data_IF_764923641242
#
_entry.id   IF_764923641242
#
_cell.length_a   1.000
_cell.length_b   1.000
_cell.length_c   1.000
_cell.angle_alpha   90.00
_cell.angle_beta   90.00
_cell.angle_gamma   90.00
#
_symmetry.space_group_name_H-M   'P 1'
#
loop_
_entity.id
_entity.type
_entity.pdbx_description
1 polymer ?
#
# COMPACT_ATOMS: atom_id res chain seq x y z
N UNK A 1 59.53 -41.96 51.58
CA UNK A 1 60.71 -42.62 50.27
C UNK A 1 60.70 -43.07 48.22
N UNK A 2 61.51 -42.77 47.86
CA UNK A 2 61.26 -42.42 46.45
C UNK A 2 60.87 -43.98 45.80
N UNK A 3 60.02 -44.14 44.78
CA UNK A 3 60.28 -45.05 43.61
C UNK A 3 59.20 -44.88 42.43
N UNK A 4 60.03 -44.56 41.41
CA UNK A 4 60.32 -44.49 39.95
C UNK A 4 59.25 -44.91 39.10
N UNK A 5 59.27 -44.14 38.07
CA UNK A 5 58.93 -45.10 36.61
C UNK A 5 57.34 -45.52 36.49
N UNK A 6 56.50 -45.32 35.42
CA UNK A 6 57.04 -45.41 34.01
C UNK A 6 56.25 -44.23 33.27
N UNK A 7 56.79 -43.77 32.37
CA UNK A 7 55.96 -43.11 31.05
C UNK A 7 55.40 -44.05 30.29
N UNK A 8 53.91 -44.03 30.11
CA UNK A 8 52.98 -44.55 28.91
C UNK A 8 52.28 -43.49 28.12
N UNK A 9 53.66 -43.46 26.86
CA UNK A 9 52.94 -42.63 25.75
C UNK A 9 51.18 -42.69 25.63
N UNK A 10 50.12 -41.95 25.50
CA UNK A 10 49.08 -42.08 24.50
C UNK A 10 48.92 -41.61 23.42
N UNK A 11 48.72 -41.74 22.48
CA UNK A 11 48.50 -41.26 20.64
C UNK A 11 47.53 -40.39 20.92
N UNK A 12 47.97 -39.25 20.57
CA UNK A 12 46.91 -38.16 19.74
C UNK A 12 46.79 -38.30 18.74
N UNK A 13 45.12 -38.81 18.69
CA UNK A 13 44.06 -38.92 17.37
C UNK A 13 43.56 -37.53 16.84
N UNK A 14 44.35 -36.85 15.66
CA UNK A 14 44.00 -36.32 15.78
C UNK A 14 42.78 -36.47 14.45
N UNK A 15 41.78 -35.71 14.82
CA UNK A 15 40.46 -36.00 13.85
C UNK A 15 40.32 -35.34 12.97
N UNK A 16 40.59 -35.34 11.94
CA UNK A 16 40.68 -33.85 10.71
C UNK A 16 39.02 -34.57 10.20
N UNK A 17 38.25 -33.22 10.84
CA UNK A 17 37.21 -32.35 10.52
C UNK A 17 36.86 -32.21 8.89
N UNK A 18 36.77 -32.95 7.72
CA UNK A 18 36.40 -32.44 6.83
C UNK A 18 35.12 -31.55 6.78
N UNK A 19 35.08 -30.14 6.41
CA UNK A 19 34.08 -29.19 5.95
C UNK A 19 33.59 -29.36 4.64
N UNK A 20 32.58 -30.23 4.48
CA UNK A 20 32.04 -29.95 2.75
C UNK A 20 31.69 -28.72 2.70
N UNK A 21 31.71 -27.46 2.02
CA UNK A 21 30.77 -26.77 2.03
C UNK A 21 29.93 -26.48 0.48
N UNK A 22 28.57 -26.82 0.82
CA UNK A 22 27.50 -27.17 -0.33
C UNK A 22 27.96 -25.54 -0.69
N UNK A 23 28.00 -25.29 -1.91
CA UNK A 23 27.99 -23.93 -2.89
C UNK A 23 26.06 -24.01 -3.29
N UNK A 24 25.09 -23.57 -2.88
CA UNK A 24 23.91 -23.39 -3.30
C UNK A 24 24.06 -22.93 -4.30
N UNK A 25 23.55 -23.29 -5.50
CA UNK A 25 23.25 -22.64 -6.58
C UNK A 25 21.86 -21.31 -6.19
N UNK A 26 22.00 -19.79 -6.42
CA UNK A 26 20.63 -19.12 -5.81
C UNK A 26 19.96 -19.24 -7.44
N UNK A 27 19.36 -19.88 -7.88
CA UNK A 27 17.95 -19.73 -8.88
C UNK A 27 17.94 -18.22 -8.80
N UNK A 28 17.81 -17.71 -10.02
CA UNK A 28 17.72 -15.94 -10.11
C UNK A 28 16.39 -16.35 -10.52
N UNK A 29 15.27 -15.65 -9.72
CA UNK A 29 13.59 -15.46 -10.06
C UNK A 29 13.76 -14.32 -11.22
N UNK A 30 12.69 -14.66 -12.49
CA UNK A 30 12.75 -14.18 -13.34
C UNK A 30 12.15 -12.92 -13.15
N UNK A 31 12.73 -11.88 -13.67
CA UNK A 31 12.38 -10.70 -13.68
C UNK A 31 11.08 -10.17 -13.39
N UNK A 32 10.56 -9.67 -12.68
CA UNK A 32 8.97 -9.01 -12.20
C UNK A 32 8.65 -7.99 -13.20
N UNK A 33 7.78 -8.30 -14.35
CA UNK A 33 7.25 -7.65 -15.35
C UNK A 33 6.74 -6.55 -14.57
N UNK A 34 7.24 -5.52 -13.97
CA UNK A 34 6.36 -4.09 -12.99
C UNK A 34 5.69 -4.20 -14.37
N UNK A 35 3.97 -3.58 -13.83
CA UNK A 35 3.02 -3.18 -14.39
C UNK A 35 3.25 -1.62 -14.60
N UNK A 36 2.81 -1.26 -15.64
CA UNK A 36 3.45 0.23 -16.57
C UNK A 36 3.34 0.92 -15.43
N UNK A 37 4.68 1.37 -15.83
CA UNK A 37 4.82 2.70 -15.02
C UNK A 37 4.03 4.03 -15.50
N UNK A 38 3.21 3.71 -14.44
CA UNK A 38 1.83 5.37 -14.71
C UNK A 38 3.08 6.68 -14.74
N UNK A 39 3.52 6.95 -15.30
CA UNK A 39 4.25 7.81 -15.73
C UNK A 39 3.04 9.29 -15.48
N UNK A 40 2.80 9.26 -14.05
CA UNK A 40 2.06 10.33 -13.99
C UNK A 40 2.96 11.47 -14.07
N UNK A 41 3.25 12.13 -15.00
CA UNK A 41 3.78 14.24 -14.90
C UNK A 41 3.38 14.06 -13.72
N UNK A 42 3.96 13.98 -12.70
CA UNK A 42 3.78 14.87 -11.45
C UNK A 42 4.10 16.05 -11.41
N UNK A 43 2.98 17.19 -12.23
CA UNK A 43 3.47 18.56 -12.82
C UNK A 43 4.56 19.10 -11.31
N UNK A 44 5.84 19.44 -11.77
CA UNK A 44 6.57 19.63 -11.16
C UNK A 44 6.41 20.55 -9.78
N UNK A 45 6.25 20.29 -8.50
CA UNK A 45 5.77 20.43 -7.12
C UNK A 45 7.00 21.27 -7.52
N UNK A 46 6.39 22.75 -7.44
CA UNK A 46 7.28 23.96 -7.04
C UNK A 46 7.88 23.88 -5.84
N UNK A 47 8.53 24.13 -5.89
CA UNK A 47 9.52 24.32 -4.49
C UNK A 47 8.55 25.63 -3.78
N UNK A 48 8.07 26.48 -4.36
CA UNK A 48 6.84 27.09 -3.59
C UNK A 48 5.39 26.77 -3.17
N UNK A 49 5.11 25.73 -3.20
CA UNK A 49 3.85 25.23 -2.67
C UNK A 49 3.51 25.16 -1.52
N UNK A 50 4.49 25.04 -0.11
CA UNK A 50 4.64 25.28 0.80
C UNK A 50 5.32 26.35 1.76
N UNK A 51 5.22 27.42 0.89
CA UNK A 51 6.76 28.16 1.25
C UNK A 51 5.71 29.09 2.44
N UNK A 52 4.67 29.40 2.37
CA UNK A 52 3.72 29.95 3.36
C UNK A 52 4.00 29.57 4.61
N UNK A 53 3.95 27.81 4.12
CA UNK A 53 4.03 27.36 6.22
C UNK A 53 5.46 26.79 6.49
N UNK A 54 6.76 27.43 5.77
CA UNK A 54 7.97 26.95 6.07
C UNK A 54 8.17 28.24 7.69
N UNK A 55 8.85 27.49 8.77
CA UNK A 55 9.33 28.09 9.68
C UNK A 55 7.99 28.33 10.36
N UNK A 56 7.02 27.79 10.49
CA UNK A 56 6.10 27.85 10.98
C UNK A 56 5.89 26.88 12.16
N UNK A 57 5.31 26.91 13.17
CA UNK A 57 4.86 26.04 14.13
C UNK A 57 3.78 25.51 14.92
N UNK A 58 2.96 24.41 15.72
CA UNK A 58 1.94 24.80 16.37
C UNK A 58 0.62 25.55 15.38
N UNK A 59 0.18 25.89 16.03
CA UNK A 59 -1.47 26.94 15.45
C UNK A 59 -1.10 27.95 14.39
N UNK A 60 0.00 27.94 13.80
CA UNK A 60 0.46 28.86 12.78
C UNK A 60 0.78 27.87 11.59
N UNK A 61 1.29 27.02 11.82
CA UNK A 61 1.79 25.53 10.80
C UNK A 61 0.26 25.43 10.73
N UNK A 62 -0.38 24.86 11.43
CA UNK A 62 -1.93 24.30 10.99
C UNK A 62 -2.84 25.64 10.48
N UNK A 63 -2.60 26.80 10.77
CA UNK A 63 -3.85 27.54 9.80
C UNK A 63 -2.61 27.48 8.23
N UNK A 64 -2.01 27.88 8.48
CA UNK A 64 -1.12 27.88 6.71
C UNK A 64 -1.35 26.49 5.78
N UNK A 65 -0.83 25.26 6.60
CA UNK A 65 -1.18 24.31 5.83
C UNK A 65 -3.10 24.24 5.31
N UNK A 66 -3.73 24.31 6.86
CA UNK A 66 -5.42 24.55 6.13
C UNK A 66 -5.55 25.21 4.94
N UNK A 67 -4.97 26.92 4.93
CA UNK A 67 -5.31 27.54 3.60
C UNK A 67 -4.46 26.92 2.49
N UNK A 68 -3.03 26.64 2.48
CA UNK A 68 -2.59 26.03 1.20
C UNK A 68 -3.45 24.86 0.77
N UNK A 69 -4.11 23.82 1.60
CA UNK A 69 -4.92 22.45 1.30
C UNK A 69 -6.77 23.15 1.08
N UNK A 70 -6.85 23.85 1.19
CA UNK A 70 -8.49 24.51 1.85
C UNK A 70 -9.67 24.21 0.30
N UNK A 71 -8.57 24.58 -1.12
CA UNK A 71 -8.65 24.62 -2.46
C UNK A 71 -9.01 23.21 -2.42
N UNK A 72 -10.38 22.94 -2.53
CA UNK A 72 -10.71 20.85 -3.58
C UNK A 72 -11.67 21.50 -4.18
N UNK A 73 -11.83 20.33 -4.86
CA UNK A 73 -13.20 20.41 -6.13
C UNK A 73 -13.38 19.00 -5.51
N UNK A 74 -14.97 19.44 -4.81
CA UNK A 74 -15.65 18.20 -3.96
C UNK A 74 -16.44 17.55 -5.49
N UNK A 75 -16.83 16.20 -5.03
CA UNK A 75 -18.03 15.68 -5.91
C UNK A 75 -19.00 15.35 -5.05
N UNK A 76 -20.18 15.01 -6.00
CA UNK A 76 -21.81 14.40 -5.10
C UNK A 76 -21.63 13.72 -5.01
N UNK A 77 -22.15 12.74 -4.22
CA UNK A 77 -22.17 10.93 -3.84
C UNK A 77 -22.27 10.90 -5.35
N UNK A 78 -23.26 11.08 -6.34
CA UNK A 78 -23.67 10.19 -7.65
C UNK A 78 -21.89 10.52 -8.57
N UNK A 79 -21.00 11.53 -8.17
CA UNK A 79 -20.07 11.69 -9.40
C UNK A 79 -18.99 10.37 -8.84
N UNK A 80 -19.17 9.81 -7.40
CA UNK A 80 -18.22 9.15 -6.84
C UNK A 80 -18.25 8.08 -7.64
N UNK A 81 -19.27 7.48 -8.40
CA UNK A 81 -19.20 5.87 -9.20
C UNK A 81 -18.44 6.34 -10.88
N UNK A 82 -18.34 7.85 -11.03
CA UNK A 82 -17.25 7.62 -12.18
C UNK A 82 -15.56 8.07 -11.91
N UNK A 83 -15.85 8.50 -10.45
CA UNK A 83 -14.45 8.47 -9.99
C UNK A 83 -13.78 7.50 -10.01
N UNK A 84 -14.73 6.13 -8.71
CA UNK A 84 -14.11 4.88 -8.88
C UNK A 84 -13.58 4.02 -9.59
N UNK A 85 -14.45 4.81 -10.46
CA UNK A 85 -13.91 3.82 -12.11
C UNK A 85 -12.81 4.42 -13.32
N UNK A 86 -12.60 4.96 -12.49
CA UNK A 86 -10.91 5.87 -12.93
C UNK A 86 -10.22 5.74 -11.42
N UNK A 87 -10.33 5.47 -11.17
CA UNK A 87 -9.14 5.45 -9.79
C UNK A 87 -8.50 3.64 -9.66
N UNK A 88 -10.13 3.18 -9.59
CA UNK A 88 -9.64 1.33 -8.99
C UNK A 88 -9.88 0.84 -10.73
N UNK A 89 -9.87 1.62 -11.45
CA UNK A 89 -9.53 0.75 -13.46
C UNK A 89 -8.61 -0.51 -12.91
N UNK A 90 -9.03 -1.97 -13.74
CA UNK A 90 -7.96 -2.86 -13.91
C UNK A 90 -7.35 -2.36 -14.70
N UNK A 91 -5.89 -2.66 -14.29
CA UNK A 91 -4.84 -2.52 -15.31
C UNK A 91 -4.92 -3.35 -16.73
N UNK A 92 -5.37 -4.81 -16.41
CA UNK A 92 -5.14 -5.77 -17.11
C UNK A 92 -6.68 -5.52 -18.36
N UNK A 93 -7.83 -4.31 -17.78
CA UNK A 93 -9.20 -4.70 -18.21
C UNK A 93 -9.41 -3.26 -17.90
N UNK A 94 -9.34 -2.29 -18.80
CA UNK A 94 -10.10 -0.85 -18.51
C UNK A 94 -11.06 -0.99 -18.62
N UNK A 95 -12.19 -2.09 -19.32
CA UNK A 95 -13.64 -1.96 -18.61
C UNK A 95 -14.19 -2.45 -17.31
N UNK A 96 -13.06 -2.85 -16.42
CA UNK A 96 -13.40 -3.42 -15.17
C UNK A 96 -12.88 -2.05 -13.97
N UNK A 97 -12.90 -2.68 -12.90
CA UNK A 97 -12.80 -2.00 -11.33
C UNK A 97 -11.77 -3.21 -10.72
N UNK A 98 -10.57 -3.12 -9.95
CA UNK A 98 -10.50 -4.43 -9.15
C UNK A 98 -11.22 -3.99 -7.77
N UNK A 99 -12.10 -4.58 -6.89
CA UNK A 99 -12.60 -4.48 -5.59
C UNK A 99 -11.28 -5.10 -4.80
N UNK A 100 -11.87 -3.78 -3.41
CA UNK A 100 -11.15 -3.97 -2.60
C UNK A 100 -10.13 -4.95 -1.71
N UNK A 101 -11.62 -5.64 -1.18
CA UNK A 101 -11.61 -6.88 -0.34
C UNK A 101 -11.31 -8.29 -0.71
N UNK A 102 -11.84 -8.21 -2.21
CA UNK A 102 -11.48 -9.60 -2.84
C UNK A 102 -10.56 -9.85 -4.17
N UNK A 103 -10.19 -8.30 -4.48
CA UNK A 103 -8.91 -8.25 -5.62
C UNK A 103 -9.73 -9.02 -6.74
N UNK A 104 -11.36 -8.84 -7.33
CA UNK A 104 -11.59 -9.07 -8.33
C UNK A 104 -11.99 -8.10 -9.53
N UNK A 105 -11.73 -8.70 -10.49
CA UNK A 105 -12.35 -7.70 -11.63
C UNK A 105 -13.41 -7.41 -11.81
N UNK A 106 -14.25 -6.77 -11.54
CA UNK A 106 -15.52 -6.67 -12.06
C UNK A 106 -16.12 -5.52 -12.77
N UNK A 107 -17.21 -5.70 -13.88
CA UNK A 107 -17.62 -4.64 -14.60
C UNK A 107 -17.51 -3.17 -14.11
N UNK A 108 -16.80 -2.12 -14.51
CA UNK A 108 -17.72 -0.65 -14.56
C UNK A 108 -19.11 -0.68 -14.15
N UNK A 109 -19.68 -1.06 -15.02
CA UNK A 109 -21.56 -1.40 -15.05
C UNK A 109 -22.32 -1.95 -14.49
N UNK A 110 -21.37 -3.09 -13.58
CA UNK A 110 -21.88 -3.62 -12.44
C UNK A 110 -22.39 -3.30 -11.33
N UNK A 111 -22.36 -1.87 -10.51
CA UNK A 111 -21.85 -0.94 -9.81
C UNK A 111 -23.87 -0.50 -9.22
N UNK A 112 -23.89 -0.32 -7.76
CA UNK A 112 -24.82 -0.33 -7.12
C UNK A 112 -25.24 -0.62 -5.67
N UNK A 113 -26.25 -1.59 -5.62
CA UNK A 113 -26.86 -1.89 -4.29
C UNK A 113 -27.26 -3.45 -4.14
N UNK A 114 -27.25 -4.31 -4.89
CA UNK A 114 -27.57 -5.75 -5.17
C UNK A 114 -26.50 -6.66 -5.14
N UNK A 115 -27.28 -7.79 -4.85
CA UNK A 115 -26.22 -9.20 -4.77
C UNK A 115 -25.72 -9.22 -6.31
N UNK A 116 -24.36 -9.31 -6.15
CA UNK A 116 -23.67 -9.57 -7.17
C UNK A 116 -23.00 -8.10 -7.94
N UNK A 117 -23.53 -6.95 -7.37
CA UNK A 117 -22.95 -5.99 -8.13
C UNK A 117 -21.90 -5.66 -6.80
N UNK A 118 -21.03 -4.19 -7.02
CA UNK A 118 -20.05 -3.65 -6.49
C UNK A 118 -20.74 -2.27 -5.88
N UNK A 119 -20.15 -1.67 -4.97
CA UNK A 119 -20.54 -0.26 -3.99
C UNK A 119 -19.52 0.35 -3.37
N UNK A 120 -19.81 1.56 -3.00
CA UNK A 120 -18.83 2.62 -1.99
C UNK A 120 -18.50 2.06 -1.00
N UNK A 121 -17.38 1.72 -0.63
CA UNK A 121 -16.85 1.20 0.20
C UNK A 121 -15.96 2.33 1.35
N UNK A 122 -17.04 2.92 2.51
CA UNK A 122 -15.98 3.36 3.39
C UNK A 122 -14.73 3.05 4.04
N UNK A 123 -13.43 3.15 3.93
CA UNK A 123 -12.69 2.29 4.36
C UNK A 123 -12.04 3.28 5.79
N UNK A 124 -12.45 4.64 5.75
CA UNK A 124 -12.70 5.18 7.24
C UNK A 124 -14.34 4.84 7.27
N UNK A 125 -14.36 3.98 8.64
CA UNK A 125 -15.97 4.18 8.92
C UNK A 125 -16.35 5.59 9.70
N UNK A 126 -17.55 5.65 8.84
CA UNK A 126 -18.43 6.78 8.93
C UNK A 126 -18.67 7.41 10.41
N UNK A 127 -18.99 6.44 11.37
CA UNK A 127 -19.32 6.36 13.07
C UNK A 127 -18.04 7.02 13.68
N UNK A 128 -16.96 7.29 12.75
CA UNK A 128 -15.74 7.08 13.40
C UNK A 128 -15.62 8.98 13.59
N UNK A 129 -15.94 9.03 12.04
CA UNK A 129 -15.70 10.43 11.80
C UNK A 129 -17.25 11.33 11.36
N UNK A 130 -18.30 10.63 12.13
CA UNK A 130 -19.03 11.41 12.25
C UNK A 130 -19.72 12.26 11.21
N UNK A 131 -20.04 11.51 10.08
CA UNK A 131 -20.42 11.62 8.90
C UNK A 131 -21.04 10.87 7.78
N UNK A 132 -22.22 11.21 6.72
CA UNK A 132 -22.75 10.90 6.10
C UNK A 132 -22.35 10.59 4.52
N UNK A 133 -23.11 10.36 3.58
CA UNK A 133 -22.71 10.64 2.41
C UNK A 133 -22.99 12.31 1.71
N UNK A 134 -23.21 12.91 2.43
CA UNK A 134 -23.35 14.44 2.05
C UNK A 134 -21.09 14.72 1.31
N UNK A 135 -21.71 15.89 0.95
CA UNK A 135 -20.18 16.28 -0.12
C UNK A 135 -19.30 16.65 0.77
N UNK A 136 -18.25 16.32 0.49
CA UNK A 136 -17.22 16.75 2.08
C UNK A 136 -16.67 15.71 2.26
N UNK A 137 -16.51 14.96 3.43
CA UNK A 137 -16.31 13.70 4.36
C UNK A 137 -16.92 12.43 3.54
N UNK A 138 -18.14 12.85 3.54
CA UNK A 138 -18.82 11.71 2.71
C UNK A 138 -18.56 10.97 1.75
N UNK A 139 -17.85 11.46 1.08
CA UNK A 139 -17.66 11.61 -0.54
C UNK A 139 -16.25 12.22 -1.11
N UNK A 140 -15.35 11.73 -0.03
CA UNK A 140 -14.23 11.50 -0.30
C UNK A 140 -13.10 10.62 -0.80
N UNK A 141 -12.74 10.86 -2.24
CA UNK A 141 -12.27 9.27 -3.02
C UNK A 141 -11.10 9.01 -2.10
N UNK A 142 -10.17 9.98 -1.59
CA UNK A 142 -9.20 9.11 -0.84
C UNK A 142 -9.33 7.99 -0.03
N UNK A 143 -10.64 7.94 0.84
CA UNK A 143 -11.22 7.05 1.43
C UNK A 143 -12.76 6.10 0.93
N UNK A 144 -12.55 6.36 -0.31
CA UNK A 144 -13.79 5.38 -0.94
C UNK A 144 -13.43 4.67 -2.16
N UNK A 145 -13.53 3.08 -1.95
CA UNK A 145 -13.53 2.17 -2.84
C UNK A 145 -14.19 1.45 -3.33
N UNK A 146 -14.23 0.81 -4.79
CA UNK A 146 -15.15 -0.37 -5.17
C UNK A 146 -15.19 -1.74 -4.07
N UNK A 147 -16.48 -2.35 -3.20
CA UNK A 147 -16.16 -3.41 -2.75
C UNK A 147 -17.67 -4.47 -3.81
N UNK A 148 -17.28 -5.10 -3.01
CA UNK A 148 -18.30 -6.46 -3.03
C UNK A 148 -19.62 -5.78 -2.18
N UNK A 149 -20.92 -5.96 -2.96
CA UNK A 149 -22.05 -5.72 -1.54
C UNK A 149 -21.98 -6.54 -0.75
N UNK A 150 -21.91 -8.02 -0.85
CA UNK A 150 -22.07 -8.96 -0.26
C UNK A 150 -20.51 -9.71 0.90
N UNK A 151 -19.61 -8.87 1.01
CA UNK A 151 -18.41 -8.64 2.25
C UNK A 151 -18.92 -7.57 3.12
#
# INVERSE_FOLDING_TARGET
MSRRHSFYARPLLVAVAAATVLAGTAAAAPADSSPGRYTATAAALDDTYYQDAVGKTGAELKAALHTIISEQTKLSYDQVWDALKATDEDPADSSNVVLLYTGRSQSKNDNGGGSGQWNREHVWAKSHGDFGTSTGPGTDIHHLRPEDVQV
#
